data_IF_279311811994
#
_entry.id   IF_279311811994
#
_cell.length_a   1.000
_cell.length_b   1.000
_cell.length_c   1.000
_cell.angle_alpha   90.00
_cell.angle_beta   90.00
_cell.angle_gamma   90.00
#
_symmetry.space_group_name_H-M   'P 1'
#
loop_
_entity.id
_entity.type
_entity.pdbx_description
1 polymer ?
#
# COMPACT_ATOMS: atom_id res chain seq x y z
N UNK A 1 20.47 33.22 1.70
CA UNK A 1 21.97 32.64 0.87
C UNK A 1 22.28 33.53 -0.36
N UNK A 2 21.41 33.32 -0.81
CA UNK A 2 20.99 34.04 -2.61
C UNK A 2 21.91 34.90 -2.47
N UNK A 3 21.11 36.11 -1.95
CA UNK A 3 21.54 37.58 -1.82
C UNK A 3 23.18 37.81 -1.09
N UNK A 4 23.48 36.85 -0.20
CA UNK A 4 24.54 36.88 0.50
C UNK A 4 25.78 36.40 -0.87
N UNK A 5 25.52 35.53 -1.47
CA UNK A 5 26.35 34.92 -2.62
C UNK A 5 26.73 35.83 -3.61
N UNK A 6 25.91 36.13 -4.02
CA UNK A 6 25.73 37.55 -5.23
C UNK A 6 26.57 39.21 -4.46
N UNK A 7 26.53 39.22 -3.43
CA UNK A 7 27.35 40.32 -2.81
C UNK A 7 28.81 39.89 -2.92
N UNK A 8 28.84 38.50 -1.77
CA UNK A 8 29.91 37.98 -1.82
C UNK A 8 31.12 37.93 -3.48
N UNK A 9 30.53 37.66 -4.27
CA UNK A 9 30.92 37.59 -5.65
C UNK A 9 31.27 38.99 -6.05
N UNK A 10 30.49 40.32 -5.92
CA UNK A 10 30.63 41.37 -6.35
C UNK A 10 31.68 42.17 -5.61
N UNK A 11 31.95 41.69 -4.33
CA UNK A 11 32.89 42.26 -3.49
C UNK A 11 34.70 41.86 -3.86
N UNK A 12 34.41 40.37 -4.26
CA UNK A 12 35.49 39.25 -4.85
C UNK A 12 35.70 39.79 -5.91
N UNK A 13 35.32 40.43 -6.77
CA UNK A 13 35.39 40.76 -7.99
C UNK A 13 35.64 42.41 -8.48
N UNK A 14 35.49 43.14 -7.14
CA UNK A 14 36.02 44.28 -7.44
C UNK A 14 37.44 44.23 -6.88
N UNK A 15 37.76 43.91 -5.67
CA UNK A 15 39.18 43.19 -5.11
C UNK A 15 40.08 42.84 -6.47
N UNK A 16 39.75 42.18 -7.14
CA UNK A 16 40.23 41.27 -8.28
C UNK A 16 40.41 42.67 -9.41
N UNK A 17 39.75 43.61 -9.52
CA UNK A 17 39.61 44.81 -10.44
C UNK A 17 40.50 45.84 -9.59
N UNK A 18 41.04 45.72 -8.41
CA UNK A 18 41.93 46.60 -7.71
C UNK A 18 43.10 46.17 -7.79
N UNK A 19 43.30 44.94 -7.65
CA UNK A 19 44.53 44.40 -7.50
C UNK A 19 44.89 44.45 -9.05
N UNK A 20 44.27 44.18 -10.28
CA UNK A 20 44.51 43.99 -11.35
C UNK A 20 44.51 45.09 -12.27
N UNK A 21 44.83 46.57 -12.02
CA UNK A 21 43.72 47.81 -12.57
C UNK A 21 44.31 48.37 -14.00
N UNK A 22 44.73 47.26 -14.84
CA UNK A 22 45.76 47.70 -15.91
C UNK A 22 45.53 46.43 -16.23
N UNK A 23 45.49 44.93 -16.12
CA UNK A 23 45.04 43.96 -16.35
C UNK A 23 43.92 43.18 -16.91
N UNK A 24 43.95 42.65 -18.34
CA UNK A 24 42.84 42.26 -19.26
C UNK A 24 42.33 40.88 -18.46
N UNK A 25 43.57 40.18 -18.52
CA UNK A 25 42.77 38.99 -17.14
C UNK A 25 42.20 38.98 -16.06
N UNK A 26 42.45 40.28 -15.56
CA UNK A 26 41.62 40.17 -13.98
C UNK A 26 40.03 40.67 -14.75
N UNK A 27 40.18 41.20 -15.27
CA UNK A 27 38.90 41.76 -16.23
C UNK A 27 37.82 40.54 -16.48
N UNK A 28 38.22 39.92 -16.97
CA UNK A 28 37.81 38.37 -17.97
C UNK A 28 37.56 37.61 -16.46
N UNK A 29 38.46 37.84 -15.62
CA UNK A 29 37.98 36.39 -14.10
C UNK A 29 36.85 36.99 -13.22
N UNK A 30 37.31 38.68 -13.11
CA UNK A 30 35.52 39.34 -12.23
C UNK A 30 34.61 39.20 -13.41
N UNK A 31 34.22 39.49 -14.68
CA UNK A 31 33.48 38.89 -15.52
C UNK A 31 32.58 37.57 -15.15
N UNK A 32 33.64 36.71 -15.24
CA UNK A 32 33.53 35.18 -15.62
C UNK A 32 32.60 34.88 -13.90
N UNK A 33 33.51 35.82 -12.94
CA UNK A 33 32.84 35.19 -11.37
C UNK A 33 31.32 35.81 -11.04
N UNK A 34 31.08 37.21 -11.37
CA UNK A 34 29.89 37.73 -12.09
C UNK A 34 28.66 36.95 -12.59
N UNK A 35 29.09 36.74 -13.73
CA UNK A 35 27.98 35.67 -14.45
C UNK A 35 27.34 34.72 -14.27
N UNK A 36 29.00 33.85 -14.06
CA UNK A 36 28.59 32.48 -12.73
C UNK A 36 27.64 32.50 -11.28
N UNK A 37 27.95 33.52 -10.73
CA UNK A 37 27.26 33.79 -9.30
C UNK A 37 25.67 34.34 -9.86
N UNK A 38 25.54 35.06 -10.60
CA UNK A 38 24.12 35.71 -11.49
C UNK A 38 23.52 34.11 -11.89
N UNK A 39 24.08 33.31 -12.72
CA UNK A 39 23.51 32.06 -13.46
C UNK A 39 23.43 31.39 -12.07
N UNK A 40 23.68 30.78 -11.69
CA UNK A 40 23.86 30.21 -10.17
C UNK A 40 22.28 30.77 -9.12
N UNK A 41 22.59 31.85 -9.05
CA UNK A 41 21.68 32.62 -8.30
C UNK A 41 20.35 32.88 -9.53
N UNK A 42 20.06 32.95 -10.35
CA UNK A 42 18.80 32.68 -11.23
C UNK A 42 18.34 30.73 -11.60
N UNK A 43 19.24 29.63 -11.45
CA UNK A 43 19.07 28.67 -10.92
C UNK A 43 18.46 28.10 -9.61
N UNK A 44 18.78 28.46 -8.69
CA UNK A 44 18.42 28.56 -7.66
C UNK A 44 16.95 29.35 -7.16
N UNK A 45 16.61 29.98 -7.90
CA UNK A 45 15.45 30.70 -7.63
C UNK A 45 14.60 30.06 -8.21
N UNK A 46 14.69 29.44 -9.90
CA UNK A 46 14.09 28.84 -10.52
C UNK A 46 13.49 27.11 -9.69
N UNK A 47 14.75 26.73 -8.92
CA UNK A 47 15.03 25.51 -8.55
C UNK A 47 13.66 25.54 -7.25
N UNK A 48 14.10 26.66 -6.56
CA UNK A 48 13.10 26.89 -5.25
C UNK A 48 11.50 27.25 -5.76
N UNK A 49 11.08 27.99 -6.85
CA UNK A 49 9.75 27.75 -7.55
C UNK A 49 9.15 26.65 -7.65
N UNK A 50 10.08 25.94 -8.25
CA UNK A 50 9.57 24.34 -9.20
C UNK A 50 9.87 24.05 -7.86
N UNK A 51 9.92 23.72 -6.19
CA UNK A 51 10.38 22.64 -5.09
C UNK A 51 8.69 23.23 -4.26
N UNK A 52 8.66 24.38 -4.52
CA UNK A 52 7.24 25.32 -3.64
C UNK A 52 5.92 24.52 -4.86
N UNK A 53 6.28 25.29 -5.78
CA UNK A 53 5.44 25.01 -7.02
C UNK A 53 4.79 22.90 -6.79
N UNK A 54 5.81 22.08 -6.58
CA UNK A 54 5.76 20.58 -6.10
C UNK A 54 5.05 20.53 -4.48
N UNK A 55 5.38 21.21 -3.32
CA UNK A 55 5.28 21.10 -2.50
C UNK A 55 3.39 21.78 -2.17
N UNK A 56 3.07 22.37 -3.13
CA UNK A 56 1.71 23.02 -3.23
C UNK A 56 0.87 22.22 -3.70
N UNK A 57 1.26 21.62 -4.94
CA UNK A 57 0.50 20.74 -5.50
C UNK A 57 0.49 19.44 -4.75
N UNK A 58 1.52 18.83 -3.72
CA UNK A 58 1.14 17.62 -2.89
C UNK A 58 0.41 18.05 -2.11
N UNK A 59 0.62 18.96 -1.58
CA UNK A 59 -0.46 19.46 -0.27
C UNK A 59 -1.79 19.52 -0.71
N UNK A 60 -1.65 19.92 -2.45
CA UNK A 60 -3.29 19.54 -2.46
C UNK A 60 -3.63 18.82 -2.78
N UNK A 61 -2.99 17.78 -3.19
CA UNK A 61 -3.14 16.33 -3.68
C UNK A 61 -3.52 15.51 -2.24
N UNK A 62 -2.69 16.00 -0.94
CA UNK A 62 -3.04 15.16 -0.20
C UNK A 62 -4.36 16.02 0.48
N UNK A 63 -4.64 16.95 0.65
CA UNK A 63 -6.23 17.11 1.07
C UNK A 63 -7.26 16.97 0.23
N UNK A 64 -7.27 16.82 -0.86
CA UNK A 64 -8.58 16.08 -1.83
C UNK A 64 -8.41 14.92 -1.38
N UNK A 65 -7.20 14.25 -1.32
CA UNK A 65 -7.32 12.37 -1.52
C UNK A 65 -7.99 12.19 0.23
N UNK A 66 -7.56 13.08 1.64
CA UNK A 66 -7.76 13.20 3.14
C UNK A 66 -9.66 13.28 2.90
N UNK A 67 -10.10 14.59 2.07
CA UNK A 67 -10.99 14.82 1.92
C UNK A 67 -12.15 13.40 0.91
N UNK A 68 -11.34 13.03 0.30
CA UNK A 68 -12.23 11.76 -0.41
C UNK A 68 -12.09 10.23 0.40
N UNK A 69 -11.01 10.21 0.96
CA UNK A 69 -11.69 8.97 1.73
C UNK A 69 -12.66 9.22 3.04
N UNK A 70 -12.41 10.77 3.58
CA UNK A 70 -13.45 11.00 4.67
C UNK A 70 -14.86 10.42 4.03
N UNK A 71 -14.79 11.21 3.11
CA UNK A 71 -16.21 11.16 2.06
C UNK A 71 -16.80 9.63 1.75
N UNK A 72 -15.87 8.72 1.58
CA UNK A 72 -16.03 7.53 1.43
C UNK A 72 -16.76 6.73 2.67
N UNK A 73 -15.45 6.88 3.61
CA UNK A 73 -15.44 6.91 4.95
C UNK A 73 -16.99 6.68 5.50
N UNK A 74 -17.38 7.56 5.17
CA UNK A 74 -18.95 8.33 5.97
C UNK A 74 -19.95 7.44 5.03
N UNK A 75 -20.06 7.34 3.99
CA UNK A 75 -21.27 6.64 3.74
C UNK A 75 -21.06 5.26 3.25
N UNK A 76 -19.86 4.34 3.44
CA UNK A 76 -19.77 3.06 4.13
C UNK A 76 -20.48 2.97 5.25
N UNK A 77 -20.11 3.58 6.67
CA UNK A 77 -20.31 3.57 7.69
C UNK A 77 -22.00 3.64 7.92
N UNK A 78 -22.56 5.01 7.07
CA UNK A 78 -23.85 5.47 7.10
C UNK A 78 -24.64 3.95 6.23
N UNK A 79 -24.09 3.69 5.29
CA UNK A 79 -24.78 2.51 4.58
C UNK A 79 -25.09 0.94 5.29
N UNK A 80 -23.76 1.01 6.39
CA UNK A 80 -23.48 -0.02 7.19
C UNK A 80 -24.35 0.53 8.37
N UNK A 81 -24.67 1.32 8.85
CA UNK A 81 -25.93 1.86 10.17
C UNK A 81 -27.09 1.22 9.60
N UNK A 82 -27.85 1.87 8.59
CA UNK A 82 -28.84 1.70 7.64
C UNK A 82 -29.27 0.56 7.79
N UNK A 83 -28.05 -0.67 6.74
CA UNK A 83 -28.21 -1.73 7.02
C UNK A 83 -28.29 -2.84 8.69
N UNK A 84 -27.67 -2.07 9.61
CA UNK A 84 -27.77 -2.70 10.83
C UNK A 84 -28.98 -2.83 11.62
N UNK A 85 -29.49 -1.19 11.42
CA UNK A 85 -30.67 -0.92 12.25
C UNK A 85 -31.83 -1.00 11.48
N UNK A 86 -31.72 -0.91 10.33
CA UNK A 86 -33.39 -1.58 9.70
C UNK A 86 -34.11 -0.66 9.41
N UNK A 87 -34.31 0.85 10.89
CA UNK A 87 -34.87 1.55 11.16
C UNK A 87 -35.25 2.90 9.80
N UNK A 88 -35.74 3.39 9.43
CA UNK A 88 -35.81 4.70 8.42
C UNK A 88 -36.35 5.71 9.06
N UNK A 89 -37.01 6.12 10.15
CA UNK A 89 -37.44 7.05 11.00
C UNK A 89 -36.50 8.40 10.92
N UNK A 90 -36.57 9.41 11.45
CA UNK A 90 -35.54 11.04 11.26
C UNK A 90 -34.91 10.85 12.50
N UNK A 91 -35.13 10.24 13.19
CA UNK A 91 -34.32 10.02 14.46
C UNK A 91 -33.04 9.16 14.44
N UNK A 92 -33.34 7.96 13.88
CA UNK A 92 -32.34 6.65 13.67
C UNK A 92 -31.17 7.60 12.72
N UNK A 93 -31.94 8.09 11.84
CA UNK A 93 -31.26 8.58 10.26
C UNK A 93 -30.46 9.44 10.76
N UNK A 94 -30.79 10.66 11.50
CA UNK A 94 -29.92 12.05 12.22
C UNK A 94 -28.68 11.45 13.20
N UNK A 95 -29.41 10.34 13.80
CA UNK A 95 -28.14 10.16 14.40
C UNK A 95 -27.13 9.10 13.99
N UNK A 96 -27.58 8.32 12.63
CA UNK A 96 -26.61 7.76 12.27
C UNK A 96 -25.72 8.28 11.29
N UNK A 97 -26.49 9.75 10.94
CA UNK A 97 -25.59 10.66 9.87
C UNK A 97 -24.20 10.90 11.17
N UNK A 98 -24.82 11.42 12.36
CA UNK A 98 -23.92 12.11 13.35
C UNK A 98 -22.94 11.32 13.77
N UNK A 99 -23.06 9.63 13.61
CA UNK A 99 -21.93 9.11 14.44
C UNK A 99 -21.16 8.67 12.84
N UNK A 100 -22.08 8.62 12.25
CA UNK A 100 -21.24 8.48 11.19
C UNK A 100 -19.78 9.97 10.45
N UNK A 101 -20.22 10.77 10.65
CA UNK A 101 -19.63 11.85 10.53
C UNK A 101 -18.16 12.21 11.12
N UNK A 102 -18.31 11.62 12.62
CA UNK A 102 -17.63 11.70 14.05
C UNK A 102 -17.06 10.52 13.52
N UNK A 103 -17.22 9.58 13.53
CA UNK A 103 -15.85 8.08 13.19
C UNK A 103 -15.45 8.70 12.10
N UNK A 104 -15.78 9.27 10.68
CA UNK A 104 -15.29 9.07 9.15
C UNK A 104 -14.01 10.34 9.92
N UNK A 105 -14.04 11.52 10.68
CA UNK A 105 -13.66 12.46 11.36
C UNK A 105 -12.55 11.87 11.42
N UNK A 106 -12.39 11.33 13.29
CA UNK A 106 -11.42 10.45 13.36
C UNK A 106 -10.78 9.40 12.50
N UNK A 107 -11.46 8.80 12.16
CA UNK A 107 -10.80 7.37 11.51
C UNK A 107 -10.94 6.75 9.33
N UNK A 108 -11.17 8.64 9.19
CA UNK A 108 -10.60 8.64 7.85
C UNK A 108 -9.74 7.83 7.05
N UNK A 109 -8.83 7.76 7.71
CA UNK A 109 -6.76 7.51 7.33
C UNK A 109 -6.98 5.75 8.00
N UNK A 110 -7.58 5.41 8.17
CA UNK A 110 -7.61 3.72 8.35
C UNK A 110 -7.78 3.49 7.77
N UNK A 111 -9.53 2.94 6.77
CA UNK A 111 -10.11 2.73 6.22
C UNK A 111 -9.46 2.53 4.75
N UNK A 112 -8.81 3.17 4.18
CA UNK A 112 -8.30 3.59 2.68
C UNK A 112 -6.93 3.59 2.87
N UNK A 113 -6.35 3.12 3.86
CA UNK A 113 -4.76 3.14 3.46
C UNK A 113 -4.22 2.28 2.20
N UNK A 114 -3.58 3.48 0.96
CA UNK A 114 -3.62 2.85 -0.04
C UNK A 114 -3.82 2.32 -1.25
N UNK A 115 -5.33 2.48 -1.09
CA UNK A 115 -6.23 1.47 -2.58
C UNK A 115 -6.54 2.20 -3.13
N UNK A 116 -5.89 2.11 -4.25
CA UNK A 116 -6.19 3.10 -5.96
C UNK A 116 -7.70 2.78 -6.48
N UNK A 117 -8.34 3.33 -6.01
CA UNK A 117 -10.10 3.44 -6.38
C UNK A 117 -10.10 2.72 -7.79
N UNK A 118 -9.53 2.90 -8.70
CA UNK A 118 -9.31 2.60 -10.06
C UNK A 118 -9.84 1.11 -9.79
N UNK A 119 -9.38 0.20 -9.13
CA UNK A 119 -9.84 -0.91 -9.25
C UNK A 119 -10.62 -1.73 -7.74
N UNK A 120 -11.41 -1.16 -7.40
CA UNK A 120 -12.57 -1.54 -6.73
C UNK A 120 -13.25 -2.27 -7.37
N UNK A 121 -13.91 -1.79 -8.51
CA UNK A 121 -14.70 -2.44 -8.94
C UNK A 121 -14.66 -3.96 -9.88
N UNK A 122 -13.25 -4.39 -10.16
CA UNK A 122 -12.83 -5.52 -10.53
C UNK A 122 -12.28 -6.20 -9.50
N UNK A 123 -12.04 -5.92 -8.13
CA UNK A 123 -11.70 -6.25 -7.20
C UNK A 123 -12.87 -6.63 -6.70
N UNK A 124 -13.80 -6.13 -6.53
CA UNK A 124 -15.34 -6.82 -6.05
C UNK A 124 -16.27 -7.59 -6.63
N UNK A 125 -15.63 -7.89 -8.21
CA UNK A 125 -16.22 -8.56 -9.12
C UNK A 125 -15.09 -9.87 -9.06
N UNK A 126 -13.79 -9.90 -8.55
CA UNK A 126 -12.88 -10.75 -8.57
C UNK A 126 -13.85 -11.62 -7.19
N UNK A 127 -13.60 -10.51 -6.13
CA UNK A 127 -14.32 -11.27 -5.02
C UNK A 127 -15.83 -12.01 -4.64
N UNK A 128 -16.62 -11.31 -5.89
CA UNK A 128 -17.76 -11.98 -6.00
C UNK A 128 -17.85 -13.23 -6.81
N UNK A 129 -17.03 -13.17 -7.84
CA UNK A 129 -16.25 -14.53 -8.24
C UNK A 129 -15.82 -15.93 -7.58
N UNK A 130 -15.00 -15.05 -6.72
CA UNK A 130 -13.70 -16.01 -5.95
C UNK A 130 -14.94 -16.94 -4.83
N UNK A 131 -16.05 -15.93 -4.40
CA UNK A 131 -16.81 -16.39 -3.37
C UNK A 131 -17.32 -17.77 -3.27
N UNK A 132 -18.42 -18.15 -4.14
CA UNK A 132 -18.72 -19.77 -4.37
C UNK A 132 -17.59 -20.61 -3.99
N UNK A 133 -16.37 -20.33 -4.41
CA UNK A 133 -15.21 -21.39 -4.39
C UNK A 133 -14.81 -21.38 -2.88
N UNK A 134 -14.67 -19.84 -1.85
CA UNK A 134 -14.40 -20.22 -0.77
C UNK A 134 -15.28 -20.49 0.38
N UNK A 135 -16.85 -20.54 -0.19
CA UNK A 135 -17.95 -20.90 0.68
C UNK A 135 -17.92 -22.82 0.13
N UNK A 136 -17.26 -23.29 -0.78
CA UNK A 136 -17.21 -24.76 -0.83
C UNK A 136 -16.12 -24.74 -0.37
N UNK A 137 -15.09 -24.80 0.38
CA UNK A 137 -14.32 -25.18 0.54
C UNK A 137 -14.11 -25.46 2.22
N UNK A 138 -14.81 -23.92 2.62
CA UNK A 138 -15.38 -23.58 4.39
C UNK A 138 -16.10 -24.93 4.47
N UNK A 139 -17.62 -25.55 3.71
CA UNK A 139 -18.70 -26.34 3.71
C UNK A 139 -17.76 -28.01 3.89
N UNK A 140 -16.54 -28.25 2.76
CA UNK A 140 -16.05 -29.31 2.90
C UNK A 140 -15.31 -29.55 3.82
N UNK A 141 -14.32 -28.47 4.66
CA UNK A 141 -13.81 -28.43 5.50
C UNK A 141 -14.50 -28.63 6.89
N UNK A 142 -15.79 -28.13 6.84
CA UNK A 142 -16.72 -28.14 8.08
C UNK A 142 -17.16 -29.65 8.52
N UNK A 143 -17.23 -30.13 6.89
CA UNK A 143 -17.90 -31.84 7.41
C UNK A 143 -16.87 -32.66 7.97
N UNK A 144 -15.57 -32.83 6.86
CA UNK A 144 -14.57 -32.96 7.53
C UNK A 144 -13.78 -32.96 9.08
N UNK A 145 -14.39 -31.46 9.54
CA UNK A 145 -13.94 -31.09 11.17
C UNK A 145 -15.36 -32.04 12.00
N UNK A 146 -16.59 -32.17 11.14
CA UNK A 146 -17.84 -32.60 12.05
C UNK A 146 -17.89 -34.28 12.34
N UNK A 147 -17.10 -35.17 11.27
CA UNK A 147 -16.72 -36.35 10.95
C UNK A 147 -15.37 -36.46 12.13
N UNK A 148 -14.41 -35.89 12.36
CA UNK A 148 -13.44 -35.97 13.32
C UNK A 148 -14.05 -35.94 14.74
N UNK A 149 -14.74 -34.96 14.67
CA UNK A 149 -15.81 -34.73 16.38
C UNK A 149 -16.62 -35.67 16.86
N UNK A 150 -17.38 -36.21 15.52
CA UNK A 150 -18.37 -37.55 15.89
C UNK A 150 -17.64 -38.48 15.74
N UNK A 151 -16.69 -38.53 15.27
CA UNK A 151 -15.91 -40.07 15.09
C UNK A 151 -16.00 -40.66 16.84
N UNK A 152 -16.17 -41.64 17.42
CA UNK A 152 -16.12 -42.20 18.49
C UNK A 152 -14.60 -42.36 18.86
N UNK A 153 -13.92 -42.90 17.71
CA UNK A 153 -12.30 -43.27 17.16
C UNK A 153 -11.70 -42.01 17.34
N UNK A 154 -12.02 -40.67 17.25
CA UNK A 154 -11.16 -38.92 17.36
C UNK A 154 -9.79 -39.49 16.69
N UNK A 155 -9.47 -39.66 15.30
CA UNK A 155 -9.00 -39.82 14.63
C UNK A 155 -8.35 -38.19 14.15
N UNK A 156 -7.84 -37.27 15.04
CA UNK A 156 -6.96 -36.34 15.19
C UNK A 156 -5.66 -36.37 15.10
N UNK A 157 -4.95 -35.43 13.87
CA UNK A 157 -3.64 -35.70 13.77
C UNK A 157 -2.97 -34.06 13.97
N UNK A 158 -2.83 -33.54 15.00
CA UNK A 158 -2.49 -32.08 14.95
C UNK A 158 -1.20 -32.31 14.70
N UNK A 159 -0.78 -31.33 14.22
CA UNK A 159 0.37 -30.75 14.06
C UNK A 159 0.45 -29.33 13.32
N UNK A 160 1.38 -28.68 13.34
CA UNK A 160 2.35 -27.31 13.20
C UNK A 160 2.84 -27.47 11.69
N UNK A 161 2.40 -26.45 10.70
CA UNK A 161 2.95 -26.28 9.09
C UNK A 161 3.51 -24.78 9.56
N UNK A 162 4.60 -25.22 7.99
CA UNK A 162 5.27 -23.85 7.81
C UNK A 162 5.59 -23.71 6.59
N UNK A 163 5.20 -22.39 5.84
CA UNK A 163 5.32 -22.22 4.65
C UNK A 163 5.53 -20.77 4.13
N UNK A 164 5.84 -20.61 3.25
CA UNK A 164 6.19 -19.42 2.69
C UNK A 164 5.39 -18.51 1.30
N UNK A 165 4.70 -17.81 1.54
CA UNK A 165 3.84 -16.86 0.91
C UNK A 165 4.98 -16.52 0.11
N UNK A 166 3.92 -16.24 -1.52
CA UNK A 166 4.36 -15.44 -2.49
C UNK A 166 4.15 -14.32 -2.54
N UNK A 167 2.99 -13.62 -1.61
CA UNK A 167 2.36 -12.54 -1.68
C UNK A 167 3.37 -11.74 -0.58
N UNK A 168 3.69 -10.37 -0.77
CA UNK A 168 3.82 -9.40 -0.60
C UNK A 168 3.27 -8.32 0.55
N UNK A 169 2.13 -8.06 0.26
CA UNK A 169 1.21 -7.01 0.70
C UNK A 169 0.55 -7.37 1.93
N UNK A 170 0.75 -6.88 3.07
CA UNK A 170 0.15 -6.94 4.97
C UNK A 170 -1.44 -7.42 4.60
N UNK A 171 -2.11 -6.57 3.65
CA UNK A 171 -3.42 -7.17 3.02
C UNK A 171 -3.88 -8.55 2.55
N UNK A 172 -2.90 -8.74 1.94
CA UNK A 172 -2.90 -10.64 1.47
C UNK A 172 -2.56 -11.31 2.28
N UNK A 173 -1.58 -11.29 2.76
CA UNK A 173 -1.34 -12.07 4.19
C UNK A 173 -2.44 -11.96 5.29
N UNK A 174 -3.01 -10.91 5.68
CA UNK A 174 -4.05 -10.81 6.40
C UNK A 174 -5.68 -11.64 5.89
N UNK A 175 -5.80 -11.59 4.79
CA UNK A 175 -6.70 -11.97 3.84
C UNK A 175 -6.79 -13.66 3.98
N UNK A 176 -4.97 -14.00 3.18
CA UNK A 176 -4.76 -15.77 3.55
C UNK A 176 -4.97 -16.37 5.06
N UNK A 177 -3.99 -15.39 5.63
CA UNK A 177 -4.38 -16.01 7.57
C UNK A 177 -6.05 -16.44 7.62
N UNK A 178 -6.68 -15.03 7.37
CA UNK A 178 -8.26 -15.54 7.59
C UNK A 178 -8.81 -16.26 7.03
N UNK A 179 -8.16 -16.28 5.48
CA UNK A 179 -9.22 -17.74 4.54
C UNK A 179 -8.88 -19.02 5.32
N UNK A 180 -7.43 -18.87 5.91
CA UNK A 180 -6.71 -20.82 6.78
C UNK A 180 -7.99 -20.87 7.52
N UNK A 181 -7.60 -19.38 8.49
CA UNK A 181 -8.44 -19.80 10.13
C UNK A 181 -9.94 -20.02 9.85
N UNK A 182 -10.37 -19.43 8.50
CA UNK A 182 -12.21 -19.89 8.26
C UNK A 182 -12.12 -20.69 7.39
N UNK A 183 -11.57 -21.79 7.19
CA UNK A 183 -11.64 -23.38 6.93
C UNK A 183 -11.07 -23.99 8.17
N UNK A 184 -12.46 -25.09 8.66
CA UNK A 184 -12.28 -25.50 9.99
C UNK A 184 -11.19 -26.53 10.12
N UNK A 185 -10.56 -26.57 11.04
CA UNK A 185 -9.64 -27.29 10.94
C UNK A 185 -8.04 -27.26 10.90
N UNK A 186 -8.35 -25.90 10.41
CA UNK A 186 -7.08 -24.87 10.66
C UNK A 186 -7.20 -23.81 11.43
N UNK A 187 -5.48 -23.31 12.00
CA UNK A 187 -5.65 -22.15 12.33
C UNK A 187 -4.35 -21.28 12.36
N UNK A 188 -4.19 -19.93 11.78
CA UNK A 188 -2.68 -19.31 11.92
C UNK A 188 -2.39 -18.40 12.94
N UNK A 189 -1.12 -19.19 13.56
CA UNK A 189 -0.56 -18.64 14.69
C UNK A 189 -0.01 -17.63 14.71
N UNK A 190 1.06 -17.16 13.84
CA UNK A 190 1.67 -16.64 13.99
C UNK A 190 2.54 -16.19 11.96
N UNK A 191 2.71 -15.13 11.91
CA UNK A 191 3.12 -14.41 10.15
C UNK A 191 4.11 -13.58 10.72
N UNK A 192 4.97 -14.28 9.89
CA UNK A 192 6.66 -13.40 9.81
C UNK A 192 7.13 -12.85 8.50
N UNK A 193 7.20 -11.84 8.10
CA UNK A 193 7.93 -11.90 7.07
C UNK A 193 7.77 -12.72 5.63
N UNK A 194 6.19 -13.01 5.73
CA UNK A 194 5.91 -13.81 4.45
C UNK A 194 5.98 -15.51 5.47
N UNK A 195 6.17 -15.72 6.19
CA UNK A 195 6.49 -17.27 6.73
C UNK A 195 5.35 -17.41 7.66
N UNK A 196 4.53 -18.01 7.04
CA UNK A 196 3.19 -18.44 8.01
C UNK A 196 3.31 -19.89 8.75
N UNK A 197 2.97 -19.50 10.04
CA UNK A 197 2.65 -20.64 11.01
C UNK A 197 1.12 -21.30 11.35
N UNK A 198 0.83 -22.24 10.95
CA UNK A 198 -0.35 -22.76 10.85
C UNK A 198 -0.59 -23.93 11.58
N UNK A 199 -1.78 -24.16 12.45
CA UNK A 199 -2.64 -25.05 13.57
C UNK A 199 -3.12 -25.95 12.72
N UNK A 200 -2.76 -27.42 12.17
CA UNK A 200 -3.79 -28.06 11.75
C UNK A 200 -4.26 -29.20 12.48
N UNK A 201 -5.43 -29.46 12.40
CA UNK A 201 -6.26 -30.28 13.25
C UNK A 201 -5.95 -31.79 12.54
N UNK A 202 -5.61 -32.15 11.58
CA UNK A 202 -5.39 -33.34 10.69
C UNK A 202 -4.29 -33.24 9.87
N UNK A 203 -3.78 -34.59 9.05
CA UNK A 203 -2.83 -34.43 7.97
C UNK A 203 -3.36 -33.97 6.64
N UNK A 204 -4.55 -34.69 6.23
CA UNK A 204 -5.24 -33.78 5.23
C UNK A 204 -5.31 -32.31 4.94
N UNK A 205 -6.09 -32.00 6.01
CA UNK A 205 -6.36 -30.64 6.23
C UNK A 205 -4.32 -29.55 5.75
N UNK A 206 -3.40 -30.19 6.85
CA UNK A 206 -2.51 -29.83 6.21
C UNK A 206 -1.84 -29.77 4.83
N UNK A 207 -2.39 -31.13 4.00
CA UNK A 207 -1.70 -31.70 2.90
C UNK A 207 -2.44 -30.34 2.04
N UNK A 208 -3.52 -29.82 2.14
CA UNK A 208 -4.42 -29.20 1.37
C UNK A 208 -4.18 -27.76 1.30
N UNK A 209 -3.30 -27.60 2.60
CA UNK A 209 -2.79 -25.77 2.36
C UNK A 209 -1.28 -25.74 1.72
N UNK A 210 -0.72 -26.78 1.66
CA UNK A 210 0.50 -26.96 0.93
C UNK A 210 0.51 -26.86 -1.21
N UNK A 211 -0.89 -27.22 -1.47
CA UNK A 211 -1.18 -27.21 -2.65
C UNK A 211 -1.05 -26.36 -3.13
N UNK A 212 -1.50 -24.90 -1.97
CA UNK A 212 -1.02 -23.12 -2.63
C UNK A 212 -2.61 -22.96 -3.63
N UNK A 213 -3.45 -23.15 -3.88
CA UNK A 213 -4.54 -23.17 -4.62
C UNK A 213 -5.47 -22.18 -3.64
N UNK A 214 -5.61 -21.42 -2.66
CA UNK A 214 -6.13 -20.78 -1.50
C UNK A 214 -5.30 -19.75 -2.01
N UNK A 215 -4.29 -19.49 -1.41
CA UNK A 215 -3.42 -18.57 -2.07
C UNK A 215 -3.24 -17.88 -3.38
N UNK A 216 -3.36 -18.97 -4.41
CA UNK A 216 -3.31 -18.19 -5.69
C UNK A 216 -4.91 -17.47 -6.13
N UNK A 217 -6.01 -18.01 -5.17
CA UNK A 217 -6.83 -17.43 -5.30
C UNK A 217 -7.33 -16.08 -4.92
N UNK A 218 -6.70 -15.94 -3.54
CA UNK A 218 -5.87 -14.49 -2.63
C UNK A 218 -5.71 -13.89 -3.73
N UNK A 219 -4.39 -14.04 -4.41
CA UNK A 219 -3.64 -13.62 -4.68
C UNK A 219 -4.26 -12.63 -5.91
N UNK A 220 -5.04 -13.27 -6.78
CA UNK A 220 -5.83 -13.07 -8.00
C UNK A 220 -7.04 -11.95 -7.19
N UNK A 221 -7.74 -12.29 -6.74
CA UNK A 221 -8.94 -11.33 -5.64
C UNK A 221 -8.08 -10.24 -5.39
N UNK A 222 -7.28 -10.23 -4.75
CA UNK A 222 -6.56 -9.19 -4.07
C UNK A 222 -5.61 -8.15 -5.32
N UNK A 223 -5.32 -8.36 -6.77
CA UNK A 223 -4.73 -8.40 -7.91
C UNK A 223 -3.60 -7.99 -7.77
N UNK A 224 -2.75 -9.01 -6.32
CA UNK A 224 -1.18 -9.03 -6.38
C UNK A 224 -0.44 -10.25 -7.28
N UNK A 225 -1.21 -10.90 -7.52
CA UNK A 225 -0.65 -11.89 -8.61
C UNK A 225 -0.43 -11.19 -10.02
N UNK A 226 -0.89 -10.03 -10.25
CA UNK A 226 -0.76 -9.07 -11.48
C UNK A 226 1.23 -8.42 -11.63
N UNK A 227 1.31 -8.29 -9.81
CA UNK A 227 2.90 -7.99 -9.82
C UNK A 227 3.90 -9.28 -9.61
N UNK A 228 3.46 -10.55 -9.38
CA UNK A 228 3.99 -11.85 -9.13
C UNK A 228 4.88 -12.02 -10.48
N UNK A 229 3.72 -12.03 -11.16
CA UNK A 229 4.18 -12.53 -13.12
C UNK A 229 5.06 -11.40 -13.36
N UNK A 230 5.36 -10.06 -13.19
CA UNK A 230 5.79 -9.41 -13.59
C UNK A 230 7.18 -9.27 -13.13
N UNK A 231 7.55 -9.70 -11.77
CA UNK A 231 8.98 -10.03 -11.21
C UNK A 231 9.19 -11.49 -11.68
N UNK A 232 8.63 -12.62 -11.92
CA UNK A 232 9.23 -13.17 -12.52
C UNK A 232 9.84 -13.56 -14.01
N UNK A 233 9.16 -13.12 -14.69
CA UNK A 233 9.62 -12.14 -15.79
C UNK A 233 10.92 -11.60 -16.15
N UNK A 234 10.80 -10.45 -15.03
CA UNK A 234 12.03 -9.68 -15.15
C UNK A 234 13.03 -10.22 -15.25
N UNK A 235 12.92 -11.36 -13.88
CA UNK A 235 13.95 -11.62 -13.00
C UNK A 235 14.90 -12.81 -14.02
N UNK A 236 14.11 -13.37 -14.64
CA UNK A 236 14.27 -14.81 -15.54
C UNK A 236 15.00 -13.61 -17.03
N UNK A 237 14.15 -12.31 -17.58
CA UNK A 237 14.97 -11.72 -18.47
C UNK A 237 16.25 -11.37 -18.19
N UNK A 238 16.53 -10.81 -16.54
CA UNK A 238 17.74 -10.45 -16.22
C UNK A 238 18.75 -11.43 -16.16
N UNK A 239 18.66 -12.82 -15.41
CA UNK A 239 19.62 -13.61 -15.88
C UNK A 239 19.67 -13.99 -17.68
N UNK A 240 18.84 -13.62 -18.23
CA UNK A 240 19.20 -14.02 -19.81
C UNK A 240 20.29 -12.92 -20.60
N UNK A 241 20.00 -11.52 -19.61
CA UNK A 241 20.60 -10.20 -20.22
C UNK A 241 21.77 -10.25 -19.83
N UNK A 242 22.08 -11.48 -18.72
CA UNK A 242 23.34 -11.59 -17.86
C UNK A 242 24.41 -12.47 -18.84
N UNK A 243 23.63 -13.91 -19.42
CA UNK A 243 24.29 -15.02 -20.12
C UNK A 243 24.78 -14.39 -21.33
N UNK A 244 24.64 -13.06 -22.06
CA UNK A 244 25.39 -12.98 -23.41
C UNK A 244 26.45 -11.44 -23.13
#
# INVERSE_FOLDING_TARGET
MEVTVLVQAIYKAFEILEKGKNSEKARDEARELLYTSAKFTSETKSLTEKREAKALLLSAKKSRLALRNFTLTFFILFAFWILLSGRFDYFHLTLGGICSVLVAYLCHDLLFFNIRLGDFRTRARRFFLAGPWFMGQIFSANLHVAYLALSPKMPIDPQIIRFNTKLESDISWVALANSITLTPGTITIDIREGEFFVHALDRKVAYDLNTGEMEDKIAHVIMEADHVYIQDVLDVASIFGALK
#
